data_IF_640472853284
#
_entry.id   IF_640472853284
#
_cell.length_a   1.000
_cell.length_b   1.000
_cell.length_c   1.000
_cell.angle_alpha   90.00
_cell.angle_beta   90.00
_cell.angle_gamma   90.00
#
_symmetry.space_group_name_H-M   'P 1'
#
loop_
_entity.id
_entity.type
_entity.pdbx_description
1 polymer ?
#
# COMPACT_ATOMS: atom_id res chain seq x y z
N UNK A 1 31.70 -116.97 14.41
CA UNK A 1 30.91 -115.95 13.70
C UNK A 1 31.41 -114.60 14.37
N UNK A 2 32.15 -113.85 13.22
CA UNK A 2 32.41 -112.60 13.07
C UNK A 2 30.91 -111.26 13.25
N UNK A 3 31.10 -110.90 14.47
CA UNK A 3 29.96 -109.61 14.65
C UNK A 3 30.37 -108.53 13.73
N UNK A 4 29.52 -108.01 12.53
CA UNK A 4 29.75 -107.54 11.83
C UNK A 4 29.21 -105.88 12.70
N UNK A 5 30.06 -105.00 13.14
CA UNK A 5 29.58 -104.02 13.86
C UNK A 5 27.89 -102.99 13.69
N UNK A 6 27.64 -103.33 14.50
CA UNK A 6 25.78 -103.07 14.23
C UNK A 6 25.83 -101.24 14.02
N UNK A 7 26.47 -100.43 13.76
CA UNK A 7 26.23 -98.87 13.76
C UNK A 7 26.93 -98.49 12.09
N UNK A 8 27.01 -99.33 11.11
CA UNK A 8 26.53 -99.11 10.04
C UNK A 8 26.45 -100.15 8.81
N UNK A 9 25.37 -100.91 9.20
CA UNK A 9 24.28 -101.04 8.35
C UNK A 9 23.32 -99.77 7.47
N UNK A 10 23.95 -99.71 6.61
CA UNK A 10 22.82 -98.72 5.92
C UNK A 10 22.14 -99.31 4.72
N UNK A 11 20.68 -99.07 4.53
CA UNK A 11 19.85 -99.44 3.64
C UNK A 11 20.54 -98.54 2.26
N UNK A 12 20.08 -99.12 0.96
CA UNK A 12 20.58 -98.29 -0.45
C UNK A 12 19.87 -97.03 -0.36
N UNK A 13 18.61 -96.57 -0.08
CA UNK A 13 17.97 -95.61 -0.05
C UNK A 13 18.35 -94.56 0.79
N UNK A 14 18.84 -95.26 2.10
CA UNK A 14 19.65 -94.48 3.25
C UNK A 14 20.92 -93.80 2.50
N UNK A 15 22.18 -94.78 1.85
CA UNK A 15 22.89 -94.54 1.40
C UNK A 15 22.90 -93.35 0.72
N UNK A 16 22.22 -93.72 -0.59
CA UNK A 16 22.30 -92.12 -1.83
C UNK A 16 21.17 -91.17 -1.08
N UNK A 17 20.38 -91.07 0.18
CA UNK A 17 20.30 -89.65 0.61
C UNK A 17 21.26 -89.31 1.56
N UNK A 18 22.28 -90.13 2.28
CA UNK A 18 23.22 -89.51 2.71
C UNK A 18 24.31 -88.77 1.99
N UNK A 19 24.32 -88.96 0.80
CA UNK A 19 25.68 -89.10 -0.11
C UNK A 19 25.37 -87.44 -1.31
N UNK A 20 24.09 -87.66 -1.21
CA UNK A 20 23.23 -86.46 -1.99
C UNK A 20 23.42 -85.31 -0.85
N UNK A 21 23.16 -85.48 0.56
CA UNK A 21 23.41 -84.67 1.70
C UNK A 21 24.71 -84.50 1.82
N UNK A 22 25.84 -85.06 1.51
CA UNK A 22 27.29 -84.24 1.79
C UNK A 22 27.23 -83.73 0.51
N UNK A 23 27.20 -84.06 -0.85
CA UNK A 23 27.15 -83.41 -1.92
C UNK A 23 26.59 -82.12 -2.08
N UNK A 24 25.84 -81.86 -1.56
CA UNK A 24 24.97 -80.86 -1.69
C UNK A 24 25.29 -79.43 -0.47
N UNK A 25 25.67 -79.86 0.59
CA UNK A 25 26.41 -79.01 1.53
C UNK A 25 28.10 -78.81 1.55
N UNK A 26 28.46 -79.33 0.83
CA UNK A 26 30.33 -79.22 0.92
C UNK A 26 30.72 -78.24 -0.37
N UNK A 27 29.87 -79.06 -1.68
CA UNK A 27 30.25 -78.20 -3.26
C UNK A 27 29.17 -77.26 -3.23
N UNK A 28 27.86 -76.73 -2.87
CA UNK A 28 27.00 -75.93 -3.12
C UNK A 28 27.03 -75.53 -4.43
N UNK A 29 26.73 -74.31 -5.00
CA UNK A 29 26.40 -73.93 -6.54
C UNK A 29 28.19 -73.50 -6.88
N UNK A 30 28.19 -74.25 -7.82
CA UNK A 30 29.66 -74.52 -8.98
C UNK A 30 29.55 -73.53 -10.43
N UNK A 31 30.37 -73.20 -10.91
CA UNK A 31 30.26 -73.14 -12.41
C UNK A 31 31.17 -73.64 -12.80
N UNK A 32 30.67 -74.52 -14.46
CA UNK A 32 31.57 -75.72 -15.15
C UNK A 32 31.05 -75.16 -16.41
N UNK A 33 32.49 -75.27 -17.00
CA UNK A 33 33.12 -74.74 -18.56
C UNK A 33 32.76 -76.53 -19.03
N UNK A 34 31.85 -76.24 -20.28
CA UNK A 34 32.02 -78.07 -20.71
C UNK A 34 31.30 -78.08 -22.11
N UNK A 35 31.75 -79.17 -23.04
CA UNK A 35 30.89 -79.36 -24.17
C UNK A 35 29.59 -79.84 -23.88
N UNK A 36 28.45 -79.30 -24.47
CA UNK A 36 27.14 -79.98 -24.65
C UNK A 36 26.99 -81.43 -25.39
N UNK A 37 26.67 -82.63 -24.74
CA UNK A 37 26.33 -83.75 -25.77
C UNK A 37 25.62 -84.55 -25.32
N UNK A 38 24.67 -85.38 -25.83
CA UNK A 38 23.33 -85.84 -26.03
C UNK A 38 22.29 -85.01 -25.41
N UNK A 39 21.79 -83.67 -26.14
CA UNK A 39 20.80 -82.87 -25.69
C UNK A 39 19.83 -83.87 -26.08
N UNK A 40 18.75 -83.64 -25.21
CA UNK A 40 17.41 -83.95 -25.02
C UNK A 40 16.17 -83.03 -24.38
N UNK A 41 14.97 -82.46 -25.03
CA UNK A 41 14.20 -81.77 -24.80
C UNK A 41 12.95 -82.18 -24.79
N UNK A 42 12.54 -83.26 -23.83
CA UNK A 42 11.15 -83.48 -24.12
C UNK A 42 10.10 -82.78 -23.71
N UNK A 43 8.79 -83.08 -24.44
CA UNK A 43 7.92 -82.26 -24.27
C UNK A 43 7.33 -81.42 -22.98
N UNK A 44 7.90 -82.33 -21.74
CA UNK A 44 7.88 -81.98 -20.02
C UNK A 44 8.64 -80.01 -20.78
N UNK A 45 9.65 -79.58 -21.39
CA UNK A 45 10.21 -78.56 -21.20
C UNK A 45 11.22 -78.71 -20.17
N UNK A 46 11.53 -79.57 -19.78
CA UNK A 46 12.55 -79.94 -18.84
C UNK A 46 14.09 -80.25 -19.89
N UNK A 47 15.31 -79.62 -19.95
CA UNK A 47 16.53 -80.38 -20.57
C UNK A 47 17.40 -81.22 -20.02
N UNK A 48 17.59 -82.62 -20.55
CA UNK A 48 18.60 -83.32 -20.11
C UNK A 48 19.81 -83.77 -21.26
N UNK A 49 21.12 -82.85 -20.78
CA UNK A 49 22.51 -83.01 -21.42
C UNK A 49 23.23 -83.81 -20.41
N UNK A 50 24.38 -83.90 -21.33
CA UNK A 50 25.72 -84.53 -20.67
C UNK A 50 26.63 -83.30 -20.89
N UNK A 51 27.14 -82.74 -19.97
CA UNK A 51 28.44 -82.22 -19.91
C UNK A 51 30.02 -82.84 -19.92
N UNK A 52 30.39 -82.73 -20.96
CA UNK A 52 31.66 -83.08 -21.07
C UNK A 52 33.04 -82.43 -21.18
N UNK A 53 34.16 -82.50 -20.97
CA UNK A 53 35.35 -82.14 -20.75
C UNK A 53 36.35 -82.86 -21.32
N UNK A 54 37.66 -83.03 -22.00
CA UNK A 54 38.47 -83.92 -22.21
C UNK A 54 39.15 -85.65 -21.82
N UNK A 55 38.34 -85.15 -20.35
CA UNK A 55 38.92 -86.79 -19.20
C UNK A 55 37.82 -86.71 -18.46
N UNK A 56 36.29 -86.07 -18.49
CA UNK A 56 35.06 -86.73 -17.78
C UNK A 56 33.89 -86.22 -18.48
N UNK A 57 32.99 -86.70 -17.89
CA UNK A 57 31.62 -86.27 -18.60
C UNK A 57 30.67 -86.44 -17.26
N UNK A 58 29.38 -85.58 -17.09
CA UNK A 58 28.60 -85.81 -15.92
C UNK A 58 27.47 -85.70 -16.67
N UNK A 59 26.08 -86.13 -15.93
CA UNK A 59 24.74 -85.75 -16.77
C UNK A 59 23.99 -84.18 -15.87
N UNK A 60 23.74 -83.73 -16.87
CA UNK A 60 23.09 -82.30 -16.34
C UNK A 60 21.66 -82.77 -16.47
N UNK A 61 20.90 -82.03 -15.72
CA UNK A 61 19.36 -81.76 -15.48
C UNK A 61 18.74 -80.37 -15.59
N UNK A 62 18.11 -79.62 -16.50
CA UNK A 62 18.01 -77.89 -16.24
C UNK A 62 15.86 -78.41 -16.40
N UNK A 63 15.71 -77.01 -15.53
CA UNK A 63 14.20 -77.32 -15.13
C UNK A 63 13.69 -76.49 -16.06
N UNK A 64 12.85 -76.56 -16.14
CA UNK A 64 12.15 -75.34 -17.29
C UNK A 64 11.72 -74.20 -16.98
N UNK A 65 11.80 -73.64 -15.81
CA UNK A 65 12.05 -72.13 -14.75
C UNK A 65 13.30 -71.61 -14.99
N UNK A 66 14.67 -72.44 -15.15
CA UNK A 66 15.93 -72.12 -15.70
C UNK A 66 15.95 -71.95 -17.08
N UNK A 67 14.90 -72.85 -17.91
CA UNK A 67 15.65 -73.22 -19.56
C UNK A 67 15.32 -71.35 -20.23
N UNK A 68 13.78 -71.25 -19.86
CA UNK A 68 13.34 -69.98 -20.15
C UNK A 68 14.20 -68.75 -20.09
N UNK A 69 15.09 -68.92 -19.08
CA UNK A 69 16.37 -67.71 -18.88
C UNK A 69 17.41 -67.76 -19.86
N UNK A 70 17.74 -69.03 -20.49
CA UNK A 70 18.32 -69.23 -21.23
C UNK A 70 18.27 -68.16 -22.84
N UNK A 71 18.85 -66.84 -23.01
CA UNK A 71 18.93 -66.24 -24.50
C UNK A 71 19.16 -66.99 -26.08
N UNK A 72 20.05 -68.26 -25.87
CA UNK A 72 20.26 -68.88 -26.69
C UNK A 72 19.73 -70.33 -27.28
N UNK A 73 19.83 -70.94 -27.93
CA UNK A 73 18.81 -72.24 -28.20
C UNK A 73 20.40 -72.91 -28.25
N UNK A 74 20.59 -74.08 -27.12
CA UNK A 74 21.79 -75.06 -26.88
C UNK A 74 21.76 -75.96 -28.25
N UNK A 75 23.21 -76.52 -28.35
CA UNK A 75 23.30 -77.80 -29.37
C UNK A 75 24.05 -78.82 -29.19
N UNK A 76 24.22 -79.76 -29.55
CA UNK A 76 25.27 -80.40 -29.05
C UNK A 76 26.37 -80.37 -29.99
N UNK A 77 27.79 -80.14 -29.57
CA UNK A 77 28.63 -80.03 -29.21
C UNK A 77 29.51 -78.37 -29.51
N UNK A 78 28.41 -77.66 -28.70
CA UNK A 78 28.42 -76.88 -28.45
C UNK A 78 29.03 -76.27 -26.79
N UNK A 79 30.38 -75.68 -26.64
CA UNK A 79 31.09 -75.14 -25.54
C UNK A 79 30.38 -74.06 -24.59
N UNK A 80 29.69 -74.57 -23.72
CA UNK A 80 28.52 -73.61 -22.72
C UNK A 80 29.29 -73.82 -21.35
N UNK A 81 29.03 -72.37 -20.87
CA UNK A 81 29.27 -71.93 -18.76
C UNK A 81 28.46 -72.47 -18.39
N UNK A 82 28.04 -72.75 -17.64
CA UNK A 82 26.90 -73.50 -16.51
C UNK A 82 26.68 -73.31 -15.28
N UNK A 83 26.08 -72.57 -14.38
CA UNK A 83 26.07 -72.38 -12.93
C UNK A 83 25.21 -73.71 -12.42
N UNK A 84 25.63 -75.03 -12.00
CA UNK A 84 24.57 -76.07 -11.22
C UNK A 84 25.16 -76.32 -9.69
N UNK A 85 23.89 -76.92 -9.02
CA UNK A 85 24.30 -77.94 -7.88
C UNK A 85 24.63 -79.20 -8.33
N UNK A 86 25.38 -79.43 -7.17
CA UNK A 86 25.92 -80.78 -7.34
C UNK A 86 24.66 -81.60 -6.77
N UNK A 87 24.31 -82.87 -7.24
CA UNK A 87 23.38 -83.56 -6.56
C UNK A 87 23.22 -84.90 -6.96
N UNK A 88 22.45 -85.66 -6.61
CA UNK A 88 22.44 -87.24 -7.05
C UNK A 88 20.94 -87.82 -6.89
N UNK A 89 20.85 -88.60 -7.83
CA UNK A 89 19.50 -88.78 -8.44
C UNK A 89 19.25 -90.13 -7.40
N UNK A 90 18.12 -89.93 -6.39
CA UNK A 90 18.62 -91.37 -5.67
C UNK A 90 17.68 -92.70 -6.18
N UNK A 91 16.74 -92.64 -7.46
CA UNK A 91 16.61 -94.15 -7.18
C UNK A 91 17.45 -94.51 -8.13
N UNK A 92 18.36 -94.65 -8.88
CA UNK A 92 19.73 -95.24 -9.50
C UNK A 92 20.87 -94.55 -8.75
N UNK A 93 20.75 -94.03 -8.01
CA UNK A 93 22.50 -93.60 -7.53
C UNK A 93 22.82 -92.58 -8.10
N UNK A 94 22.56 -92.15 -9.64
CA UNK A 94 23.54 -91.54 -10.21
C UNK A 94 23.92 -89.94 -9.96
N UNK A 95 25.08 -89.48 -9.95
CA UNK A 95 25.72 -88.50 -10.15
C UNK A 95 25.24 -87.48 -11.67
N UNK A 96 24.74 -86.20 -10.55
CA UNK A 96 24.30 -85.23 -11.64
C UNK A 96 24.57 -83.90 -11.06
N UNK A 97 24.29 -82.95 -11.94
CA UNK A 97 23.91 -81.51 -11.78
C UNK A 97 23.10 -81.17 -12.13
N UNK A 98 22.54 -79.87 -11.67
CA UNK A 98 21.28 -78.95 -11.79
C UNK A 98 21.75 -77.97 -12.24
N UNK A 99 21.36 -77.58 -13.60
CA UNK A 99 22.06 -76.19 -13.73
C UNK A 99 20.85 -75.09 -14.05
N UNK A 100 21.00 -74.28 -13.00
CA UNK A 100 20.32 -72.67 -13.03
C UNK A 100 20.74 -72.03 -14.22
N UNK A 101 21.47 -71.41 -14.30
CA UNK A 101 22.07 -71.06 -15.59
C UNK A 101 22.97 -71.62 -16.59
N UNK A 102 22.80 -71.18 -18.22
CA UNK A 102 23.69 -71.48 -19.00
C UNK A 102 24.15 -70.58 -19.85
N UNK A 103 25.15 -70.04 -20.13
CA UNK A 103 25.63 -69.11 -20.93
C UNK A 103 26.87 -69.88 -22.12
N UNK A 104 27.23 -68.96 -23.23
CA UNK A 104 27.61 -69.76 -24.32
C UNK A 104 29.35 -69.51 -23.57
N UNK A 105 29.88 -70.54 -23.86
CA UNK A 105 31.48 -70.28 -22.95
C UNK A 105 32.09 -69.69 -23.66
N UNK A 106 31.97 -68.81 -24.48
CA UNK A 106 32.62 -67.60 -25.36
C UNK A 106 32.62 -66.39 -24.31
N UNK A 107 31.27 -65.86 -23.54
CA UNK A 107 31.34 -65.24 -22.86
C UNK A 107 31.68 -65.27 -21.96
N UNK A 108 31.74 -65.73 -21.32
CA UNK A 108 32.62 -66.54 -19.88
C UNK A 108 34.05 -66.25 -20.19
N UNK A 109 34.85 -66.98 -21.22
CA UNK A 109 36.24 -66.76 -21.14
C UNK A 109 36.92 -65.02 -21.29
N UNK A 110 36.00 -64.71 -22.20
CA UNK A 110 36.12 -62.74 -22.26
C UNK A 110 36.11 -62.52 -21.18
N UNK A 111 34.65 -62.88 -20.14
CA UNK A 111 34.48 -62.15 -18.58
C UNK A 111 36.06 -62.39 -17.94
N UNK A 112 35.96 -63.22 -17.92
CA UNK A 112 37.25 -64.14 -17.17
C UNK A 112 39.08 -62.97 -17.45
N UNK A 113 38.91 -62.84 -18.66
CA UNK A 113 39.87 -62.33 -19.53
C UNK A 113 40.09 -60.56 -19.02
N UNK A 114 38.45 -59.80 -18.99
CA UNK A 114 38.16 -59.10 -18.86
C UNK A 114 38.76 -58.55 -17.17
N UNK A 115 38.38 -59.28 -16.51
CA UNK A 115 38.61 -59.45 -15.02
C UNK A 115 40.36 -59.62 -14.97
N UNK A 116 40.49 -60.61 -14.95
CA UNK A 116 42.63 -60.22 -15.25
C UNK A 116 42.80 -59.14 -15.69
N UNK A 117 42.69 -58.71 -16.80
CA UNK A 117 42.83 -57.53 -17.28
C UNK A 117 43.15 -56.31 -16.63
N UNK A 118 41.45 -56.26 -16.19
CA UNK A 118 41.30 -55.00 -15.28
C UNK A 118 42.19 -55.04 -13.92
N UNK A 119 41.84 -55.93 -13.75
CA UNK A 119 43.03 -56.39 -12.18
C UNK A 119 44.83 -55.71 -12.60
N UNK A 120 44.92 -56.13 -13.42
CA UNK A 120 46.39 -55.88 -13.73
C UNK A 120 46.77 -54.79 -14.16
N UNK A 121 45.81 -53.86 -14.83
CA UNK A 121 46.20 -52.72 -15.31
C UNK A 121 45.71 -51.39 -14.39
N UNK A 122 44.61 -52.06 -13.62
CA UNK A 122 45.10 -51.31 -11.89
C UNK A 122 45.73 -51.43 -11.23
N UNK A 123 46.53 -52.49 -10.87
CA UNK A 123 48.07 -52.35 -10.01
C UNK A 123 48.72 -51.39 -11.07
N UNK A 124 48.49 -51.44 -12.18
CA UNK A 124 49.65 -50.46 -12.68
C UNK A 124 49.71 -49.29 -12.36
N UNK A 125 48.49 -48.72 -11.90
CA UNK A 125 47.68 -47.80 -11.36
C UNK A 125 46.97 -46.54 -13.27
N UNK A 126 46.97 -47.50 -13.99
CA UNK A 126 46.52 -46.58 -15.28
C UNK A 126 45.05 -46.28 -14.92
N UNK A 127 44.20 -46.98 -14.08
CA UNK A 127 43.07 -46.04 -13.49
C UNK A 127 42.86 -44.98 -12.72
N UNK A 128 43.86 -44.50 -12.12
CA UNK A 128 44.51 -43.54 -10.88
C UNK A 128 43.89 -42.37 -11.37
N UNK A 129 42.78 -41.30 -10.38
CA UNK A 129 42.72 -39.96 -10.81
C UNK A 129 43.61 -38.83 -10.79
N UNK A 130 44.95 -39.52 -10.35
CA UNK A 130 45.60 -38.47 -10.44
C UNK A 130 46.53 -38.29 -11.87
N UNK A 131 46.04 -39.15 -12.41
CA UNK A 131 47.00 -39.15 -14.33
C UNK A 131 45.29 -38.76 -15.25
N UNK A 132 44.19 -39.04 -14.46
CA UNK A 132 43.81 -37.97 -15.74
C UNK A 132 43.51 -36.59 -16.02
N UNK A 133 43.23 -36.16 -16.59
CA UNK A 133 43.22 -34.84 -17.29
C UNK A 133 42.34 -34.40 -17.62
N UNK A 134 42.09 -32.91 -17.05
CA UNK A 134 40.69 -32.41 -17.19
C UNK A 134 40.46 -31.90 -18.69
N UNK A 135 39.25 -32.00 -18.59
CA UNK A 135 38.22 -31.80 -20.02
C UNK A 135 38.73 -30.15 -20.28
N UNK A 136 39.04 -29.41 -21.59
CA UNK A 136 39.08 -28.22 -21.53
C UNK A 136 36.96 -27.68 -21.73
N UNK A 137 36.86 -26.82 -21.25
CA UNK A 137 35.70 -25.91 -21.08
C UNK A 137 35.63 -24.64 -20.85
N UNK A 138 35.30 -24.22 -22.29
CA UNK A 138 34.67 -25.13 -23.33
C UNK A 138 35.74 -25.47 -24.31
N UNK A 139 35.87 -27.13 -24.85
CA UNK A 139 36.54 -27.40 -26.31
C UNK A 139 36.23 -26.10 -27.02
N UNK A 140 37.32 -26.00 -27.79
CA UNK A 140 37.70 -25.49 -29.21
C UNK A 140 37.61 -26.15 -30.68
N UNK A 141 37.92 -28.04 -30.25
CA UNK A 141 38.01 -28.45 -31.34
C UNK A 141 37.69 -30.20 -31.28
N UNK A 142 37.13 -30.58 -31.75
CA UNK A 142 36.76 -32.22 -30.67
C UNK A 142 36.96 -32.91 -31.84
N UNK A 143 37.95 -33.83 -31.83
CA UNK A 143 38.55 -35.29 -32.40
C UNK A 143 37.35 -36.17 -32.00
N UNK A 144 36.67 -37.12 -33.20
CA UNK A 144 35.69 -38.34 -32.89
C UNK A 144 36.70 -39.43 -33.45
N UNK A 145 36.88 -40.19 -32.83
CA UNK A 145 37.21 -41.81 -33.38
C UNK A 145 36.26 -42.51 -33.28
N UNK A 146 35.77 -43.08 -34.33
CA UNK A 146 34.82 -43.97 -34.35
C UNK A 146 34.70 -44.47 -35.78
N UNK A 147 33.30 -45.06 -36.31
CA UNK A 147 33.12 -45.88 -37.51
C UNK A 147 33.01 -44.65 -38.53
N UNK A 148 32.97 -44.64 -39.75
CA UNK A 148 32.55 -43.40 -40.38
C UNK A 148 31.07 -43.42 -40.96
N UNK A 149 30.93 -44.97 -40.64
CA UNK A 149 29.23 -44.80 -41.01
C UNK A 149 28.35 -45.30 -39.66
N UNK A 150 28.90 -45.29 -38.58
CA UNK A 150 28.09 -45.87 -37.36
C UNK A 150 27.45 -44.64 -37.04
N UNK A 151 26.31 -45.53 -36.19
CA UNK A 151 24.93 -44.58 -35.64
C UNK A 151 25.64 -43.46 -34.77
N UNK A 152 26.32 -43.78 -34.14
CA UNK A 152 27.60 -42.55 -33.10
C UNK A 152 28.10 -41.60 -33.85
N UNK A 153 28.40 -41.52 -34.97
CA UNK A 153 29.12 -40.91 -35.31
C UNK A 153 28.33 -39.52 -35.91
N UNK A 154 27.08 -40.01 -36.47
CA UNK A 154 25.36 -39.40 -36.42
C UNK A 154 25.08 -38.55 -35.45
N UNK A 155 24.90 -39.30 -34.24
CA UNK A 155 24.64 -38.98 -32.91
C UNK A 155 25.28 -37.59 -32.45
N UNK A 156 26.55 -37.75 -32.09
CA UNK A 156 27.37 -37.14 -31.92
C UNK A 156 27.08 -36.21 -32.69
N UNK A 157 27.44 -35.57 -34.23
CA UNK A 157 27.25 -34.80 -34.96
C UNK A 157 25.98 -33.91 -34.86
N UNK A 158 24.75 -34.67 -34.71
CA UNK A 158 23.35 -33.82 -34.44
C UNK A 158 23.35 -33.39 -32.97
N UNK A 159 24.00 -33.49 -31.95
CA UNK A 159 24.08 -33.03 -31.12
C UNK A 159 25.53 -32.04 -30.45
N UNK A 160 26.30 -32.11 -31.39
CA UNK A 160 26.98 -30.91 -31.71
C UNK A 160 26.60 -29.80 -32.04
N UNK A 161 25.70 -30.32 -33.55
CA UNK A 161 25.25 -29.08 -34.62
C UNK A 161 24.11 -28.67 -33.65
N UNK A 162 23.23 -29.34 -32.59
CA UNK A 162 21.57 -28.23 -32.24
C UNK A 162 22.66 -27.77 -30.72
N UNK A 163 23.56 -27.87 -29.92
CA UNK A 163 23.84 -27.42 -29.07
C UNK A 163 25.28 -26.51 -28.79
N UNK A 164 26.01 -26.56 -30.30
CA UNK A 164 27.13 -25.58 -30.22
C UNK A 164 27.69 -25.90 -31.84
N UNK A 165 26.81 -25.40 -32.59
CA UNK A 165 27.18 -25.93 -34.24
C UNK A 165 28.37 -24.91 -34.23
N UNK A 166 29.54 -24.07 -33.94
CA UNK A 166 30.43 -22.90 -33.74
C UNK A 166 31.67 -24.15 -33.61
N UNK A 167 31.67 -25.31 -33.15
CA UNK A 167 32.38 -26.65 -32.64
C UNK A 167 33.19 -27.18 -33.61
N UNK A 168 34.20 -26.89 -34.40
CA UNK A 168 34.74 -28.06 -35.56
C UNK A 168 35.36 -29.06 -34.90
N UNK A 169 34.90 -29.96 -35.60
CA UNK A 169 34.49 -31.55 -35.62
C UNK A 169 35.64 -32.32 -36.87
N UNK A 170 36.77 -32.89 -36.00
CA UNK A 170 37.67 -33.70 -36.57
C UNK A 170 37.17 -35.35 -36.90
N UNK A 171 36.98 -35.83 -37.65
CA UNK A 171 36.65 -37.25 -37.82
C UNK A 171 37.65 -38.22 -38.31
N UNK A 172 38.35 -39.19 -37.23
CA UNK A 172 39.26 -39.86 -37.48
C UNK A 172 38.63 -41.48 -37.70
N UNK A 173 38.10 -41.80 -39.26
CA UNK A 173 37.21 -43.02 -39.71
C UNK A 173 38.02 -44.02 -38.94
N UNK A 174 37.51 -45.27 -37.92
CA UNK A 174 38.07 -46.14 -37.61
C UNK A 174 37.18 -46.79 -37.31
N UNK A 175 37.33 -48.26 -37.49
CA UNK A 175 36.53 -49.60 -37.26
C UNK A 175 36.70 -50.00 -35.69
N UNK A 176 35.48 -49.81 -35.08
CA UNK A 176 35.48 -49.93 -33.40
C UNK A 176 34.75 -51.00 -33.64
N UNK A 177 34.57 -52.36 -33.86
CA UNK A 177 34.43 -53.80 -33.82
C UNK A 177 35.38 -54.79 -35.04
N UNK A 178 35.41 -55.72 -34.73
CA UNK A 178 36.31 -57.19 -34.93
C UNK A 178 37.96 -57.22 -34.99
N UNK A 179 38.57 -58.15 -34.95
CA UNK A 179 39.53 -58.35 -35.03
C UNK A 179 41.04 -57.17 -35.32
N UNK A 180 40.62 -56.31 -36.13
CA UNK A 180 41.61 -55.03 -36.77
C UNK A 180 41.23 -53.69 -35.92
N UNK A 181 40.00 -53.61 -35.19
CA UNK A 181 40.00 -52.64 -34.60
C UNK A 181 40.59 -51.88 -33.46
N UNK A 182 41.77 -52.95 -32.51
CA UNK A 182 42.29 -52.34 -31.94
C UNK A 182 43.15 -51.54 -32.13
N UNK A 183 44.15 -52.29 -33.06
CA UNK A 183 45.81 -51.27 -33.88
C UNK A 183 44.73 -50.13 -34.28
N UNK A 184 43.58 -49.82 -35.05
CA UNK A 184 43.42 -48.75 -35.44
C UNK A 184 42.84 -48.18 -34.97
N UNK A 185 42.35 -48.04 -33.56
CA UNK A 185 41.94 -47.08 -32.41
C UNK A 185 43.12 -46.92 -32.03
N UNK A 186 43.90 -47.78 -31.71
CA UNK A 186 45.98 -46.88 -31.41
C UNK A 186 45.93 -46.51 -32.41
N UNK A 187 46.42 -46.68 -33.68
CA UNK A 187 46.46 -45.53 -34.58
C UNK A 187 45.75 -44.24 -34.92
N UNK A 188 44.50 -44.68 -34.79
CA UNK A 188 43.68 -43.35 -34.58
C UNK A 188 43.93 -42.20 -33.76
N UNK A 189 44.56 -42.48 -32.02
CA UNK A 189 44.78 -41.62 -30.99
C UNK A 189 46.04 -41.61 -31.39
N UNK A 190 46.76 -42.19 -31.72
CA UNK A 190 48.41 -41.81 -31.78
C UNK A 190 48.63 -40.90 -33.10
N UNK A 191 47.48 -40.25 -34.52
CA UNK A 191 47.49 -39.66 -35.75
C UNK A 191 47.04 -38.61 -34.85
N UNK A 192 45.87 -38.61 -34.25
CA UNK A 192 45.34 -37.41 -33.60
C UNK A 192 46.41 -36.58 -32.72
N UNK A 193 46.99 -37.39 -31.82
CA UNK A 193 48.44 -36.45 -31.00
C UNK A 193 49.07 -36.19 -31.93
N UNK A 194 49.77 -36.85 -32.61
CA UNK A 194 50.80 -36.28 -33.54
C UNK A 194 50.16 -35.16 -34.45
N UNK A 195 48.99 -34.66 -34.64
CA UNK A 195 48.28 -33.92 -35.69
C UNK A 195 48.23 -32.67 -34.50
N UNK A 196 48.07 -33.05 -33.13
CA UNK A 196 47.80 -32.13 -32.27
C UNK A 196 46.61 -30.78 -32.53
N UNK A 197 45.57 -31.17 -33.93
CA UNK A 197 44.54 -30.50 -34.06
C UNK A 197 43.03 -30.13 -33.12
N UNK A 198 43.44 -31.12 -32.69
CA UNK A 198 41.84 -31.13 -31.43
C UNK A 198 42.62 -30.92 -30.12
N UNK A 199 41.77 -30.59 -28.98
CA UNK A 199 41.77 -30.14 -27.74
C UNK A 199 41.15 -31.76 -26.89
N UNK A 200 40.46 -32.31 -27.90
CA UNK A 200 39.69 -33.53 -26.98
C UNK A 200 39.31 -34.50 -27.70
N UNK A 201 39.49 -35.54 -27.26
CA UNK A 201 38.71 -36.83 -28.71
C UNK A 201 37.59 -37.46 -27.83
N UNK A 202 36.47 -37.56 -28.71
CA UNK A 202 35.65 -39.00 -28.08
C UNK A 202 35.80 -40.14 -29.14
N UNK A 203 36.28 -41.29 -28.01
CA UNK A 203 36.37 -42.54 -28.70
C UNK A 203 35.52 -43.30 -27.99
N UNK A 204 34.74 -43.46 -28.76
CA UNK A 204 33.15 -44.29 -28.60
C UNK A 204 32.62 -44.91 -29.73
N UNK A 205 31.76 -46.01 -29.55
CA UNK A 205 30.58 -46.26 -30.68
C UNK A 205 29.36 -47.08 -30.25
N UNK A 206 28.50 -47.09 -30.92
CA UNK A 206 27.09 -47.22 -30.77
C UNK A 206 26.00 -48.29 -30.24
N UNK A 207 25.72 -48.87 -29.98
CA UNK A 207 25.04 -50.19 -29.50
C UNK A 207 25.99 -51.60 -29.86
N UNK A 208 25.62 -52.47 -29.50
CA UNK A 208 26.40 -53.75 -29.58
C UNK A 208 26.71 -54.75 -28.62
N UNK A 209 26.83 -55.86 -28.55
CA UNK A 209 26.93 -56.94 -28.09
C UNK A 209 28.31 -57.05 -27.10
N UNK A 210 28.26 -57.94 -26.40
CA UNK A 210 29.45 -57.84 -25.23
C UNK A 210 31.08 -58.21 -26.33
N UNK A 211 30.66 -58.87 -27.22
CA UNK A 211 31.58 -59.26 -28.35
C UNK A 211 32.17 -58.06 -28.91
N UNK A 212 31.22 -57.17 -29.43
CA UNK A 212 31.21 -55.99 -30.55
C UNK A 212 32.19 -54.53 -29.90
N UNK A 213 31.82 -54.70 -28.09
CA UNK A 213 32.57 -54.23 -26.88
C UNK A 213 34.00 -54.46 -26.92
N UNK A 214 34.18 -55.48 -27.49
CA UNK A 214 35.41 -56.45 -27.15
C UNK A 214 36.88 -55.69 -27.78
N UNK A 215 36.86 -55.03 -28.52
CA UNK A 215 37.72 -54.12 -28.63
C UNK A 215 38.06 -53.21 -28.13
N UNK A 216 36.89 -52.72 -27.31
CA UNK A 216 37.77 -51.74 -26.12
C UNK A 216 38.35 -52.09 -24.81
N UNK A 217 38.49 -53.25 -24.55
CA UNK A 217 38.70 -54.07 -23.83
C UNK A 217 40.44 -54.31 -24.10
N UNK A 218 41.14 -54.57 -25.43
CA UNK A 218 42.53 -54.62 -25.41
C UNK A 218 43.70 -53.48 -24.73
N UNK A 219 44.39 -54.17 -24.22
CA UNK A 219 45.45 -53.86 -23.30
C UNK A 219 46.34 -52.78 -24.18
N UNK A 220 46.71 -52.86 -25.57
CA UNK A 220 47.09 -51.83 -26.03
C UNK A 220 46.11 -50.93 -26.67
N UNK A 221 45.26 -50.78 -26.50
CA UNK A 221 43.93 -49.25 -26.65
C UNK A 221 44.24 -48.88 -25.50
N UNK A 222 43.90 -49.52 -24.72
CA UNK A 222 44.21 -49.17 -22.57
C UNK A 222 45.39 -48.24 -22.60
N UNK A 223 46.27 -48.93 -22.80
CA UNK A 223 47.76 -48.02 -23.01
C UNK A 223 47.79 -46.89 -23.54
N UNK A 224 47.40 -46.64 -25.32
CA UNK A 224 47.49 -45.35 -26.25
C UNK A 224 46.58 -44.73 -25.77
N UNK A 225 45.08 -45.12 -24.67
CA UNK A 225 44.42 -43.94 -23.52
C UNK A 225 45.27 -42.81 -22.94
N UNK A 226 46.04 -44.08 -22.34
CA UNK A 226 46.22 -43.51 -20.74
C UNK A 226 47.88 -42.75 -21.63
N UNK A 227 48.17 -43.07 -22.69
CA UNK A 227 49.87 -42.34 -23.33
C UNK A 227 48.90 -40.85 -24.58
N UNK A 228 47.80 -40.93 -24.02
CA UNK A 228 47.69 -39.85 -24.86
C UNK A 228 47.49 -38.22 -24.42
N UNK A 229 48.19 -37.30 -24.97
CA UNK A 229 48.30 -35.99 -24.91
C UNK A 229 47.32 -35.07 -25.05
N UNK A 230 46.05 -35.65 -25.61
CA UNK A 230 45.37 -35.07 -25.73
C UNK A 230 43.64 -35.62 -25.12
N UNK A 231 42.99 -34.86 -23.97
CA UNK A 231 42.09 -35.86 -23.08
C UNK A 231 41.30 -36.63 -23.95
N UNK A 232 40.81 -37.57 -23.09
CA UNK A 232 39.76 -38.74 -24.64
C UNK A 232 38.72 -38.74 -23.13
N UNK A 233 37.56 -38.48 -23.98
CA UNK A 233 36.05 -39.11 -23.17
C UNK A 233 35.83 -40.78 -24.05
N UNK A 234 35.47 -41.47 -22.91
CA UNK A 234 35.34 -42.42 -23.39
C UNK A 234 33.66 -42.80 -23.61
N UNK A 235 33.36 -43.21 -24.75
CA UNK A 235 31.79 -43.18 -24.69
C UNK A 235 31.26 -44.60 -25.45
N UNK A 236 31.83 -46.01 -25.08
CA UNK A 236 31.93 -47.10 -25.58
C UNK A 236 30.58 -47.88 -24.84
N UNK A 237 30.42 -47.58 -23.25
CA UNK A 237 29.53 -48.15 -22.15
C UNK A 237 28.34 -47.65 -21.93
N UNK A 238 27.16 -48.55 -22.01
CA UNK A 238 26.46 -48.10 -21.67
C UNK A 238 25.95 -48.26 -19.19
N UNK A 239 25.67 -48.17 -19.46
CA UNK A 239 25.20 -48.35 -17.69
C UNK A 239 25.65 -49.52 -16.78
N UNK A 240 25.07 -50.40 -17.66
CA UNK A 240 25.43 -52.14 -17.58
C UNK A 240 27.39 -52.89 -17.62
N UNK A 241 27.37 -52.23 -18.61
CA UNK A 241 28.52 -52.93 -19.92
C UNK A 241 29.98 -52.09 -19.80
N UNK A 242 30.48 -51.88 -18.49
CA UNK A 242 31.76 -51.33 -18.33
C UNK A 242 33.23 -51.83 -19.41
N UNK A 243 33.31 -51.42 -20.24
CA UNK A 243 34.95 -51.79 -20.64
C UNK A 243 36.27 -51.08 -19.91
N UNK A 244 37.47 -51.68 -20.33
CA UNK A 244 38.55 -50.84 -19.81
C UNK A 244 39.02 -49.44 -20.38
N UNK A 245 38.20 -49.26 -21.38
CA UNK A 245 38.42 -47.87 -21.98
C UNK A 245 37.82 -46.85 -21.29
N UNK A 246 37.19 -47.10 -20.76
CA UNK A 246 36.02 -46.34 -19.29
C UNK A 246 36.44 -46.46 -18.37
N UNK A 247 37.79 -47.15 -18.45
CA UNK A 247 38.54 -46.51 -16.88
C UNK A 247 39.63 -45.99 -17.21
N UNK A 248 40.26 -46.27 -18.00
CA UNK A 248 41.47 -45.43 -18.80
C UNK A 248 41.09 -43.78 -19.11
N UNK A 249 39.97 -43.95 -19.98
CA UNK A 249 39.54 -42.56 -20.06
C UNK A 249 39.76 -41.52 -19.32
N UNK A 250 39.95 -40.23 -19.30
CA UNK A 250 39.78 -39.12 -18.60
C UNK A 250 38.24 -38.84 -17.97
N UNK A 251 37.32 -38.78 -18.79
CA UNK A 251 36.03 -39.07 -18.31
C UNK A 251 35.10 -40.18 -19.11
N UNK A 252 34.56 -40.73 -18.49
CA UNK A 252 33.89 -41.68 -19.01
C UNK A 252 32.22 -40.97 -19.69
N UNK A 253 31.96 -41.32 -20.61
CA UNK A 253 30.50 -40.87 -20.90
C UNK A 253 29.37 -41.92 -21.54
N UNK A 254 28.19 -42.23 -20.78
CA UNK A 254 27.36 -43.75 -21.04
C UNK A 254 26.42 -43.50 -22.50
N UNK A 255 27.03 -42.57 -23.02
CA UNK A 255 26.57 -42.68 -24.73
C UNK A 255 27.19 -41.75 -25.43
N UNK A 256 27.43 -42.05 -26.71
CA UNK A 256 28.20 -41.05 -28.16
C UNK A 256 27.46 -39.50 -27.35
N UNK A 257 26.09 -39.58 -27.97
CA UNK A 257 25.03 -38.43 -27.40
C UNK A 257 25.75 -37.60 -26.29
N UNK A 258 26.04 -38.39 -25.20
CA UNK A 258 26.04 -37.76 -23.83
C UNK A 258 27.72 -37.24 -23.68
N UNK A 259 28.52 -38.00 -24.31
CA UNK A 259 30.13 -37.32 -24.54
C UNK A 259 30.25 -35.89 -25.91
N UNK A 260 29.05 -35.93 -26.48
CA UNK A 260 29.16 -35.17 -27.02
C UNK A 260 28.55 -33.76 -26.74
N UNK A 261 27.68 -34.11 -25.40
CA UNK A 261 26.41 -32.90 -24.38
C UNK A 261 28.09 -32.39 -23.49
N UNK A 262 28.73 -32.72 -23.09
CA UNK A 262 30.24 -32.94 -22.29
C UNK A 262 31.25 -31.98 -22.85
N UNK A 263 31.51 -32.43 -24.13
CA UNK A 263 32.25 -31.27 -24.55
C UNK A 263 31.92 -29.83 -25.32
N UNK A 264 30.51 -29.67 -25.90
CA UNK A 264 29.65 -28.89 -26.29
C UNK A 264 29.24 -27.83 -25.10
N UNK A 265 29.81 -26.54 -25.82
CA UNK A 265 28.99 -25.57 -25.40
C UNK A 265 27.64 -25.20 -25.36
N UNK A 266 26.94 -24.99 -24.00
CA UNK A 266 25.72 -25.19 -24.16
C UNK A 266 25.63 -23.32 -24.61
N UNK A 267 25.17 -23.51 -26.33
CA UNK A 267 25.14 -21.88 -26.98
C UNK A 267 23.70 -21.27 -26.09
N UNK A 268 22.59 -22.24 -26.28
CA UNK A 268 21.43 -21.33 -26.01
C UNK A 268 20.97 -20.86 -24.49
N UNK A 269 22.21 -21.91 -23.53
CA UNK A 269 21.77 -21.26 -22.40
C UNK A 269 22.47 -19.93 -21.86
N UNK A 270 23.84 -19.66 -22.75
CA UNK A 270 24.58 -18.90 -22.58
C UNK A 270 23.60 -17.53 -23.53
N UNK A 271 23.25 -17.79 -24.81
CA UNK A 271 22.50 -16.47 -25.46
C UNK A 271 21.01 -16.42 -24.24
N UNK A 272 20.67 -17.14 -23.84
CA UNK A 272 19.44 -16.74 -22.35
C UNK A 272 20.44 -16.06 -21.42
N UNK A 273 21.52 -16.28 -20.71
CA UNK A 273 21.84 -15.45 -19.86
C UNK A 273 22.36 -14.05 -20.44
N UNK A 274 22.89 -14.29 -21.72
CA UNK A 274 22.84 -12.30 -22.11
C UNK A 274 21.43 -11.57 -22.19
N UNK A 275 20.35 -12.19 -22.88
CA UNK A 275 19.35 -11.73 -22.16
C UNK A 275 18.90 -11.40 -21.45
N UNK A 276 18.78 -12.26 -20.18
CA UNK A 276 18.95 -12.13 -19.24
C UNK A 276 19.99 -11.05 -18.67
N UNK A 277 20.98 -10.84 -18.75
CA UNK A 277 21.57 -9.85 -18.39
C UNK A 277 21.04 -8.34 -19.17
N UNK A 278 21.02 -8.40 -19.84
CA UNK A 278 20.44 -6.84 -20.98
C UNK A 278 19.21 -6.67 -20.30
N UNK A 279 18.22 -7.45 -20.15
CA UNK A 279 17.25 -7.13 -19.32
C UNK A 279 17.29 -6.38 -18.15
N UNK A 280 17.76 -7.04 -16.85
CA UNK A 280 18.24 -6.55 -15.86
C UNK A 280 19.04 -4.91 -16.46
N UNK A 281 20.04 -5.01 -17.34
CA UNK A 281 20.47 -3.82 -17.26
C UNK A 281 19.70 -2.85 -17.62
N UNK A 282 18.59 -3.24 -18.98
CA UNK A 282 17.70 -2.17 -19.66
C UNK A 282 17.01 -1.95 -17.95
N UNK A 283 16.20 -2.21 -17.01
CA UNK A 283 15.54 -1.81 -15.89
C UNK A 283 15.96 -0.96 -15.14
N UNK A 284 17.58 -1.41 -14.79
CA UNK A 284 18.25 -0.15 -14.13
C UNK A 284 18.93 0.62 -14.35
N UNK A 285 18.83 0.88 -15.89
CA UNK A 285 18.63 2.04 -16.91
C UNK A 285 17.52 2.88 -16.12
N UNK A 286 16.53 2.41 -16.83
CA UNK A 286 15.33 3.24 -16.37
C UNK A 286 14.86 3.71 -14.62
N UNK A 287 15.49 2.42 -14.30
CA UNK A 287 15.27 3.25 -13.26
C UNK A 287 16.05 4.15 -12.47
N UNK A 288 17.43 3.99 -12.70
CA UNK A 288 18.80 5.26 -12.92
C UNK A 288 18.36 6.75 -13.33
N UNK A 289 17.33 6.36 -14.91
CA UNK A 289 16.71 7.55 -15.63
C UNK A 289 15.55 8.63 -14.48
N UNK A 290 14.94 7.22 -14.32
CA UNK A 290 13.37 7.78 -13.60
C UNK A 290 13.95 8.57 -11.78
N UNK A 291 15.18 8.42 -11.39
CA UNK A 291 15.37 8.34 -10.07
C UNK A 291 16.14 9.83 -10.36
N UNK A 292 16.80 10.09 -11.21
CA UNK A 292 17.53 11.36 -11.75
C UNK A 292 16.84 12.53 -11.80
N UNK A 293 15.59 11.66 -13.05
CA UNK A 293 14.97 12.63 -13.27
C UNK A 293 13.55 13.45 -12.14
N UNK A 294 13.84 12.87 -10.94
CA UNK A 294 12.92 12.60 -9.50
C UNK A 294 13.72 13.83 -8.99
N UNK A 295 14.83 13.90 -9.20
CA UNK A 295 15.69 14.21 -8.03
C UNK A 295 15.74 16.08 -9.32
N UNK A 296 16.01 15.68 -10.23
CA UNK A 296 16.11 17.48 -11.43
C UNK A 296 14.63 18.26 -10.77
N UNK A 297 13.31 17.15 -11.20
CA UNK A 297 12.39 17.70 -10.92
C UNK A 297 12.21 18.65 -9.29
N UNK A 298 12.66 17.94 -8.33
CA UNK A 298 12.47 18.55 -6.89
C UNK A 298 13.52 19.75 -6.71
N UNK A 299 14.85 19.40 -7.70
CA UNK A 299 15.57 20.28 -7.87
C UNK A 299 15.34 21.84 -8.32
N UNK A 300 14.58 21.70 -9.52
CA UNK A 300 14.12 22.61 -10.40
C UNK A 300 13.14 23.57 -9.48
N UNK A 301 11.84 22.83 -8.89
CA UNK A 301 10.52 23.41 -8.39
C UNK A 301 11.20 24.23 -6.97
N UNK A 302 12.41 23.48 -6.65
CA UNK A 302 13.15 24.58 -5.05
C UNK A 302 13.26 25.45 -5.59
N UNK A 303 14.33 25.83 -6.44
CA UNK A 303 14.36 26.99 -6.86
C UNK A 303 13.40 27.80 -7.60
N UNK A 304 12.49 27.17 -8.50
CA UNK A 304 11.07 28.02 -8.88
C UNK A 304 10.94 29.00 -7.71
N UNK A 305 10.62 27.75 -6.55
CA UNK A 305 9.97 28.36 -5.19
C UNK A 305 10.58 29.48 -4.41
N UNK A 306 11.89 28.82 -4.64
CA UNK A 306 12.74 30.19 -3.90
C UNK A 306 13.03 31.47 -4.61
N UNK A 307 12.56 31.39 -5.82
CA UNK A 307 12.91 32.67 -7.07
C UNK A 307 13.23 33.72 -6.52
N UNK A 308 13.82 34.39 -5.83
CA UNK A 308 13.98 35.93 -5.54
C UNK A 308 12.35 37.21 -5.80
N UNK A 309 12.33 36.86 -7.41
CA UNK A 309 11.14 37.66 -7.64
C UNK A 309 9.68 37.47 -7.03
N UNK A 310 9.92 36.47 -6.91
CA UNK A 310 8.66 35.78 -6.07
C UNK A 310 7.98 35.87 -5.08
N UNK A 311 9.52 36.09 -4.42
CA UNK A 311 9.46 36.62 -2.81
C UNK A 311 9.54 37.96 -2.46
N UNK A 312 10.35 38.59 -3.12
CA UNK A 312 9.90 40.17 -3.65
C UNK A 312 8.62 40.34 -3.78
N UNK A 313 8.20 39.88 -4.94
CA UNK A 313 6.71 40.49 -5.12
C UNK A 313 5.78 40.06 -4.46
N UNK A 314 5.54 39.05 -3.28
CA UNK A 314 4.76 38.78 -2.06
C UNK A 314 5.38 40.04 -1.11
N UNK A 315 6.43 40.46 -0.85
CA UNK A 315 6.97 41.07 0.24
C UNK A 315 5.66 42.72 -0.12
N UNK A 316 6.05 43.09 -1.48
CA UNK A 316 5.68 44.39 -2.10
C UNK A 316 4.00 44.16 -2.29
N UNK A 317 3.39 43.48 -2.37
CA UNK A 317 2.16 43.12 -2.38
C UNK A 317 1.51 43.48 -0.49
N UNK A 318 2.82 42.27 -0.22
CA UNK A 318 2.06 42.48 1.57
C UNK A 318 2.35 44.01 2.10
N UNK A 319 3.64 45.07 1.54
CA UNK A 319 3.93 46.44 1.64
C UNK A 319 2.73 46.94 1.98
N UNK A 320 2.49 46.78 0.24
CA UNK A 320 1.23 47.65 -0.17
C UNK A 320 -0.29 47.52 1.03
N UNK A 321 -0.92 46.35 1.46
CA UNK A 321 -1.81 46.10 2.19
C UNK A 321 -1.17 46.59 3.22
N UNK A 322 -0.24 46.54 3.86
CA UNK A 322 0.33 47.42 4.88
C UNK A 322 0.16 48.77 5.06
N UNK A 323 0.15 49.35 4.06
CA UNK A 323 -0.10 51.03 3.63
C UNK A 323 -0.94 51.18 3.93
N UNK A 324 -2.08 50.58 3.14
CA UNK A 324 -3.39 51.02 2.82
C UNK A 324 -4.21 50.80 4.36
N UNK A 325 -3.54 49.75 5.07
CA UNK A 325 -4.74 49.32 6.19
C UNK A 325 -4.06 50.39 7.55
N UNK A 326 -3.00 50.98 7.47
CA UNK A 326 -1.98 52.08 8.28
C UNK A 326 -2.73 53.57 7.54
N UNK A 327 -3.33 53.23 6.34
CA UNK A 327 -3.93 54.94 6.14
C UNK A 327 -5.27 55.18 6.18
N UNK A 328 -5.78 53.76 5.98
CA UNK A 328 -7.50 53.44 6.43
C UNK A 328 -7.58 54.11 8.07
N UNK A 329 -6.50 53.22 8.87
CA UNK A 329 -6.68 53.53 10.34
C UNK A 329 -6.09 55.16 10.88
N UNK A 330 -5.03 55.94 9.81
CA UNK A 330 -4.53 56.95 10.18
C UNK A 330 -6.22 58.00 10.28
N UNK A 331 -7.01 57.63 9.12
CA UNK A 331 -7.55 58.25 8.80
C UNK A 331 -9.38 58.34 9.28
N UNK A 332 -9.59 57.10 10.44
CA UNK A 332 -10.07 56.69 10.82
C UNK A 332 -10.02 57.42 12.25
N UNK A 333 -8.59 57.56 13.12
CA UNK A 333 -8.86 58.26 13.52
C UNK A 333 -9.22 59.44 13.96
N UNK A 334 -7.86 60.29 12.51
CA UNK A 334 -8.42 61.75 12.45
C UNK A 334 -9.91 62.14 12.34
N UNK A 335 -10.87 61.54 11.64
CA UNK A 335 -12.47 61.79 11.77
C UNK A 335 -12.96 61.41 13.20
N UNK A 336 -12.64 60.62 14.17
CA UNK A 336 -13.56 60.27 14.95
C UNK A 336 -12.88 61.35 16.07
N UNK A 337 -11.18 62.18 15.74
CA UNK A 337 -11.24 62.81 16.75
C UNK A 337 -11.50 64.22 16.45
N UNK A 338 -11.61 64.39 14.96
CA UNK A 338 -12.65 65.81 14.31
C UNK A 338 -14.25 65.65 15.00
N UNK A 339 -14.95 64.52 14.72
CA UNK A 339 -16.05 64.75 15.47
C UNK A 339 -16.02 65.29 16.95
N UNK A 340 -14.97 64.34 17.39
CA UNK A 340 -15.17 64.38 18.88
C UNK A 340 -14.90 66.20 19.00
N UNK A 341 -14.09 66.65 18.35
CA UNK A 341 -14.22 67.80 18.40
C UNK A 341 -15.36 68.90 18.04
N UNK A 342 -15.67 68.37 16.96
CA UNK A 342 -17.15 69.06 16.73
C UNK A 342 -18.32 69.00 17.70
N UNK A 343 -18.28 67.64 18.20
CA UNK A 343 -19.79 67.52 19.77
C UNK A 343 -18.96 68.19 20.74
N UNK A 344 -17.71 68.59 20.69
CA UNK A 344 -17.61 69.43 22.40
C UNK A 344 -17.56 70.92 21.82
N UNK A 345 -17.48 70.90 20.73
CA UNK A 345 -18.16 72.91 20.52
C UNK A 345 -19.55 73.18 20.14
N UNK A 346 -20.18 71.98 20.00
CA UNK A 346 -21.69 71.97 19.83
C UNK A 346 -22.28 72.19 21.22
N UNK A 347 -21.96 71.50 22.13
CA UNK A 347 -22.23 71.51 23.53
C UNK A 347 -21.77 72.71 23.99
N UNK A 348 -20.60 72.79 23.85
CA UNK A 348 -20.34 74.35 24.46
C UNK A 348 -21.51 75.45 23.79
N UNK A 349 -21.53 75.64 22.43
CA UNK A 349 -22.38 76.74 22.11
C UNK A 349 -23.70 76.16 22.38
N UNK A 350 -24.44 75.22 22.67
CA UNK A 350 -25.85 74.76 23.22
C UNK A 350 -25.71 75.79 24.95
N UNK A 351 -24.61 75.58 25.83
CA UNK A 351 -24.70 76.04 27.05
C UNK A 351 -24.38 77.96 27.16
N UNK A 352 -24.22 77.81 25.47
CA UNK A 352 -24.29 79.76 26.22
C UNK A 352 -25.58 80.66 27.05
N UNK A 353 -25.29 81.29 27.34
CA UNK A 353 -25.95 81.73 28.93
C UNK A 353 -26.52 82.77 28.55
N UNK A 354 -25.98 83.25 27.37
CA UNK A 354 -26.60 85.06 26.66
C UNK A 354 -28.20 84.79 26.34
N UNK A 355 -28.57 83.76 26.04
CA UNK A 355 -30.14 83.98 25.59
C UNK A 355 -31.33 83.66 26.81
N UNK A 356 -30.31 82.78 27.79
CA UNK A 356 -31.11 82.47 28.90
C UNK A 356 -30.72 84.05 29.63
N UNK A 357 -30.51 84.79 29.58
CA UNK A 357 -29.93 85.82 30.22
C UNK A 357 -30.80 86.90 29.62
N UNK A 358 -30.92 87.36 27.99
CA UNK A 358 -31.43 88.12 27.61
C UNK A 358 -33.21 87.67 27.98
N UNK A 359 -33.52 86.19 27.91
CA UNK A 359 -34.95 86.04 28.40
C UNK A 359 -35.47 86.18 29.76
N UNK A 360 -34.17 86.30 30.56
CA UNK A 360 -34.90 86.72 32.20
C UNK A 360 -34.58 88.24 32.30
N UNK A 361 -34.00 88.68 31.49
CA UNK A 361 -33.88 90.25 31.50
C UNK A 361 -35.53 91.20 31.04
N UNK A 362 -35.53 90.42 29.66
CA UNK A 362 -37.38 90.30 29.11
C UNK A 362 -38.56 90.14 30.41
N UNK A 363 -38.32 89.26 31.09
CA UNK A 363 -39.21 89.02 31.72
C UNK A 363 -39.26 89.16 33.10
N UNK A 364 -38.39 89.88 33.39
CA UNK A 364 -38.39 90.80 35.06
C UNK A 364 -38.45 92.16 33.98
N UNK A 365 -38.81 92.42 32.57
CA UNK A 365 -39.30 94.16 32.35
C UNK A 365 -40.75 93.69 32.40
N UNK A 366 -41.16 92.42 32.26
CA UNK A 366 -42.75 92.17 31.60
C UNK A 366 -43.20 92.38 33.05
N UNK A 367 -42.39 91.29 34.32
CA UNK A 367 -43.12 91.62 34.97
C UNK A 367 -42.87 92.61 36.00
N UNK A 368 -42.07 93.71 35.76
CA UNK A 368 -41.81 95.20 36.52
C UNK A 368 -43.31 96.09 36.17
N UNK A 369 -43.20 95.90 34.93
CA UNK A 369 -43.98 96.65 34.30
C UNK A 369 -46.15 96.00 34.98
N UNK A 370 -46.12 94.57 35.21
CA UNK A 370 -47.35 94.07 35.18
C UNK A 370 -47.49 94.33 36.85
N UNK A 371 -46.10 94.55 37.64
CA UNK A 371 -46.52 94.81 39.05
C UNK A 371 -46.73 96.63 38.89
N UNK A 372 -46.42 97.21 38.36
CA UNK A 372 -46.57 98.78 38.72
C UNK A 372 -47.93 99.36 38.19
N UNK A 373 -48.04 98.38 37.00
CA UNK A 373 -49.91 98.50 36.72
C UNK A 373 -51.05 97.98 37.61
N UNK A 374 -50.62 96.67 38.14
CA UNK A 374 -51.40 96.42 39.63
C UNK A 374 -51.54 97.27 40.90
N UNK A 375 -50.14 97.76 40.96
CA UNK A 375 -50.57 98.97 42.35
C UNK A 375 -51.07 100.03 41.36
N UNK A 376 -50.98 100.56 40.73
CA UNK A 376 -51.53 101.60 40.28
C UNK A 376 -53.48 101.53 40.58
N UNK A 377 -53.59 100.65 39.71
CA UNK A 377 -55.17 99.98 39.87
C UNK A 377 -55.64 99.64 40.97
N UNK A 378 -54.74 99.44 42.12
CA UNK A 378 -55.13 99.14 43.64
C UNK A 378 -55.19 100.15 44.31
N UNK A 379 -54.59 101.45 43.92
CA UNK A 379 -54.54 102.57 44.60
C UNK A 379 -55.79 103.38 44.41
N UNK A 380 -55.93 103.63 42.68
CA UNK A 380 -57.18 104.20 42.26
C UNK A 380 -58.24 103.71 42.72
N UNK A 381 -58.74 102.08 42.84
CA UNK A 381 -59.66 101.46 43.25
C UNK A 381 -60.23 101.69 45.00
N UNK A 382 -58.73 101.97 45.76
CA UNK A 382 -59.09 102.18 47.14
C UNK A 382 -59.23 104.16 46.88
N UNK A 383 -58.87 104.84 46.37
CA UNK A 383 -59.21 106.44 46.39
C UNK A 383 -60.33 106.60 46.29
N UNK A 384 -61.75 105.58 45.26
CA UNK A 384 -62.40 105.70 45.02
C UNK A 384 -63.31 105.36 46.33
N UNK A 385 -63.02 104.15 46.61
CA UNK A 385 -63.58 103.88 47.66
C UNK A 385 -64.07 104.71 48.71
N UNK A 386 -62.73 105.50 48.75
CA UNK A 386 -62.37 106.44 49.85
C UNK A 386 -63.52 107.74 49.98
N UNK A 387 -63.55 108.07 48.35
CA UNK A 387 -64.69 109.19 47.81
C UNK A 387 -66.03 108.84 48.02
N UNK A 388 -66.11 107.67 47.89
CA UNK A 388 -67.33 107.20 47.97
C UNK A 388 -68.20 107.46 49.69
N UNK A 389 -67.44 106.77 50.46
CA UNK A 389 -67.25 106.98 52.16
C UNK A 389 -67.41 108.61 52.60
N UNK A 390 -66.67 109.33 52.15
CA UNK A 390 -66.36 110.71 52.75
C UNK A 390 -68.21 111.51 52.04
N UNK A 391 -68.21 111.35 50.50
CA UNK A 391 -69.87 111.59 50.32
C UNK A 391 -70.70 111.42 51.01
N UNK A 392 -70.61 110.03 51.32
CA UNK A 392 -71.91 109.25 51.98
C UNK A 392 -71.92 110.00 53.58
N UNK A 393 -70.65 110.43 54.33
CA UNK A 393 -71.08 111.21 55.46
C UNK A 393 -71.03 112.74 55.59
N UNK A 394 -71.15 113.38 54.45
CA UNK A 394 -71.52 115.11 54.57
C UNK A 394 -72.84 114.60 54.12
N UNK A 395 -73.93 113.60 53.35
CA UNK A 395 -75.12 113.80 53.34
C UNK A 395 -76.42 113.36 54.54
N UNK A 396 -75.45 113.18 55.58
CA UNK A 396 -76.01 112.83 56.94
C UNK A 396 -76.44 114.20 57.70
N UNK A 397 -75.70 115.07 56.90
CA UNK A 397 -75.04 116.21 58.46
C UNK A 397 -76.74 117.18 58.67
N UNK A 398 -76.99 117.93 59.80
CA UNK A 398 -78.54 118.13 60.02
C UNK A 398 -77.82 119.72 59.90
N UNK A 399 -76.71 120.34 59.75
CA UNK A 399 -76.14 122.10 59.43
C UNK A 399 -76.62 122.47 57.83
N UNK A 400 -76.64 121.05 56.83
CA UNK A 400 -76.75 121.31 55.66
C UNK A 400 -78.53 121.38 55.19
N UNK A 401 -79.58 121.05 56.18
CA UNK A 401 -80.91 121.52 56.13
C UNK A 401 -81.07 122.55 56.51
N UNK A 402 -80.76 123.73 57.59
CA UNK A 402 -80.65 125.15 57.91
C UNK A 402 -80.05 126.00 56.22
N UNK A 403 -78.90 125.37 56.04
CA UNK A 403 -78.10 126.60 54.83
C UNK A 403 -79.28 126.77 53.55
N UNK A 404 -80.18 125.86 53.63
CA UNK A 404 -81.55 125.80 52.25
C UNK A 404 -82.43 126.81 52.34
N UNK A 405 -82.43 127.71 53.83
CA UNK A 405 -83.25 128.97 53.39
C UNK A 405 -84.66 127.86 54.55
N UNK A 406 -84.68 127.32 55.07
CA UNK A 406 -85.59 127.37 55.95
C UNK A 406 -86.10 127.88 57.12
N UNK A 407 -87.01 128.61 57.88
CA UNK A 407 -87.10 129.23 59.24
C UNK A 407 -88.15 128.25 59.98
N UNK A 408 -87.80 128.78 61.36
CA UNK A 408 -88.23 127.61 62.62
C UNK A 408 -89.07 128.85 63.24
N UNK A 409 -90.02 128.89 63.23
CA UNK A 409 -91.21 129.95 64.06
C UNK A 409 -92.19 128.85 65.16
N UNK A 410 -91.83 129.63 66.35
CA UNK A 410 -92.56 129.03 67.61
C UNK A 410 -93.33 129.93 68.10
N UNK A 411 -94.28 129.44 68.84
CA UNK A 411 -95.36 129.94 70.01
C UNK A 411 -94.72 130.29 70.78
N UNK A 412 -95.42 131.31 71.94
CA UNK A 412 -94.87 132.03 73.07
C UNK A 412 -94.28 130.30 74.25
N UNK A 413 -95.06 129.70 74.12
CA UNK A 413 -94.62 128.38 74.49
C UNK A 413 -93.46 127.71 74.61
N UNK A 414 -92.68 128.15 73.17
CA UNK A 414 -91.61 127.43 72.71
C UNK A 414 -91.61 125.90 71.62
N UNK A 415 -92.99 125.77 71.85
CA UNK A 415 -92.91 124.79 71.06
C UNK A 415 -93.55 125.66 69.60
N UNK A 416 -92.71 124.39 68.32
CA UNK A 416 -92.82 124.75 67.02
C UNK A 416 -94.22 124.47 66.51
N UNK A 417 -94.59 125.89 65.75
CA UNK A 417 -95.54 126.25 64.99
C UNK A 417 -95.52 125.22 64.09
N UNK A 418 -96.52 124.06 63.35
CA UNK A 418 -96.37 123.48 61.87
C UNK A 418 -97.54 124.32 61.05
N UNK A 419 -98.76 124.47 61.62
CA UNK A 419 -100.18 125.01 60.91
C UNK A 419 -100.71 125.95 61.42
N UNK A 420 -101.20 126.57 60.41
CA UNK A 420 -101.99 128.13 60.97
C UNK A 420 -103.26 127.97 61.72
N UNK A 421 -103.74 127.20 61.75
CA UNK A 421 -104.76 126.53 62.89
C UNK A 421 -104.55 126.97 64.26
N UNK A 422 -103.16 126.34 64.63
CA UNK A 422 -102.77 126.65 66.07
C UNK A 422 -102.48 128.00 66.44
N UNK A 423 -102.85 129.25 65.69
CA UNK A 423 -102.30 129.95 66.09
C UNK A 423 -103.86 130.81 66.54
N UNK A 424 -103.83 132.05 67.75
CA UNK A 424 -105.09 133.17 67.51
C UNK A 424 -104.95 134.36 67.37
N UNK A 425 -106.18 134.98 67.02
CA UNK A 425 -106.15 136.63 66.50
C UNK A 425 -105.23 137.51 67.45
N UNK A 426 -104.19 138.41 67.24
CA UNK A 426 -103.38 139.16 68.57
C UNK A 426 -102.52 138.68 68.76
N UNK A 427 -102.20 137.62 68.69
CA UNK A 427 -101.45 136.73 69.52
C UNK A 427 -99.72 137.12 68.93
N UNK A 428 -98.73 136.95 69.76
CA UNK A 428 -97.24 137.34 69.58
C UNK A 428 -96.34 135.68 69.22
N UNK A 429 -95.60 135.89 68.48
CA UNK A 429 -95.04 134.68 67.43
C UNK A 429 -93.73 134.86 67.57
N UNK A 430 -92.54 134.03 67.82
CA UNK A 430 -90.90 133.66 67.69
C UNK A 430 -90.50 133.13 66.22
N UNK A 431 -89.57 133.54 65.90
CA UNK A 431 -89.01 133.01 64.52
C UNK A 431 -87.77 133.22 64.76
N UNK A 432 -87.25 131.58 64.00
CA UNK A 432 -85.35 131.99 64.19
C UNK A 432 -85.23 131.40 62.53
N UNK A 433 -84.27 132.48 62.52
CA UNK A 433 -83.69 132.58 61.29
C UNK A 433 -82.15 132.18 61.07
N UNK A 434 -81.34 132.11 59.82
CA UNK A 434 -79.94 131.60 60.46
C UNK A 434 -79.10 132.33 61.13
N UNK A 435 -79.22 133.47 61.47
CA UNK A 435 -78.51 134.53 62.12
C UNK A 435 -78.92 134.98 63.48
N UNK A 436 -80.22 135.22 63.91
CA UNK A 436 -81.34 135.72 64.55
C UNK A 436 -82.38 135.06 64.77
N UNK A 437 -83.13 136.27 65.90
CA UNK A 437 -84.65 136.42 66.43
C UNK A 437 -85.59 137.49 66.02
N UNK A 438 -86.92 136.79 65.34
CA UNK A 438 -87.95 138.01 64.92
C UNK A 438 -89.16 137.70 65.87
N UNK A 439 -89.47 138.58 66.86
CA UNK A 439 -90.95 138.70 67.76
C UNK A 439 -92.04 139.41 66.29
N UNK A 440 -93.46 138.84 66.15
CA UNK A 440 -94.44 139.44 65.40
C UNK A 440 -95.79 138.87 66.39
N UNK A 441 -96.64 140.06 65.78
CA UNK A 441 -98.03 139.76 66.61
C UNK A 441 -99.34 139.42 65.17
N UNK A 442 -99.98 138.67 65.12
CA UNK A 442 -100.42 138.62 64.28
C UNK A 442 -102.31 139.20 64.21
N UNK A 443 -101.80 140.05 62.93
CA UNK A 443 -102.83 141.10 62.65
C UNK A 443 -103.92 140.36 61.52
N UNK A 444 -103.74 139.71 60.63
CA UNK A 444 -105.11 139.10 59.96
C UNK A 444 -104.49 137.91 59.48
N UNK A 445 -105.51 136.67 59.35
CA UNK A 445 -105.49 135.41 58.73
C UNK A 445 -105.81 135.17 57.31
N UNK A 446 -105.03 134.95 56.42
CA UNK A 446 -105.59 134.48 54.86
C UNK A 446 -105.14 132.96 55.19
N UNK A 447 -105.65 132.24 54.67
CA UNK A 447 -105.54 130.70 54.23
C UNK A 447 -104.84 130.65 52.71
N UNK A 448 -103.79 129.73 52.43
CA UNK A 448 -102.90 129.97 51.96
C UNK A 448 -103.81 129.68 49.84
N UNK A 449 -103.39 130.63 49.20
CA UNK A 449 -104.19 130.58 47.87
C UNK A 449 -104.02 129.12 46.98
N UNK A 450 -103.18 128.43 47.48
CA UNK A 450 -102.53 126.97 46.60
C UNK A 450 -103.56 126.26 47.26
N UNK A 451 -104.10 126.01 48.49
CA UNK A 451 -105.25 124.70 49.01
C UNK A 451 -106.45 125.09 48.27
N UNK A 452 -106.61 125.92 47.12
CA UNK A 452 -108.01 125.77 46.37
C UNK A 452 -107.60 125.15 45.15
N UNK A 453 -106.77 125.09 44.72
CA UNK A 453 -105.99 124.74 43.38
C UNK A 453 -105.96 123.29 43.33
N UNK A 454 -105.90 122.29 44.41
CA UNK A 454 -106.13 120.85 44.35
C UNK A 454 -107.18 120.07 44.68
N UNK A 455 -108.35 121.36 44.80
CA UNK A 455 -109.30 120.47 45.09
C UNK A 455 -110.31 120.66 44.11
N UNK A 456 -109.82 121.33 42.38
CA UNK A 456 -110.77 121.29 41.57
C UNK A 456 -110.30 120.15 40.16
N UNK A 457 -109.03 119.28 40.19
CA UNK A 457 -108.94 118.09 39.87
C UNK A 457 -109.41 116.92 40.32
N UNK A 458 -110.23 117.01 40.69
CA UNK A 458 -111.59 115.90 41.27
C UNK A 458 -112.72 116.32 40.39
N UNK A 459 -112.79 116.85 39.33
CA UNK A 459 -114.19 116.58 38.35
C UNK A 459 -113.44 117.23 37.10
N UNK A 460 -113.07 116.58 36.24
CA UNK A 460 -113.14 116.15 34.85
C UNK A 460 -112.63 115.09 33.77
N UNK A 461 -113.85 114.10 33.16
CA UNK A 461 -114.41 113.47 32.83
C UNK A 461 -113.11 112.35 32.22
N UNK A 462 -113.08 110.98 32.42
CA UNK A 462 -113.10 109.72 30.94
C UNK A 462 -114.54 110.18 30.61
N UNK A 463 -114.20 110.62 29.05
CA UNK A 463 -114.87 108.88 28.30
C UNK A 463 -114.50 109.35 26.64
N UNK A 464 -113.69 107.88 26.56
CA UNK A 464 -114.01 106.98 25.93
C UNK A 464 -113.04 105.36 26.07
#
# INVERSE_FOLDING_TARGET
MSQFPSSAIFTVSRLNQTVRQLLEMEMGQIWLSGEISNLSQPSSGHWYFTLKDERAQVRCAMFRTSNRKVTFRPQNGQQVLIRASITLYEPRGDYQLLAESMQPAGDGLLQQQFEQLKQRLAAEGLFDQQFKQVLPSPAKQVGVITSASGAALHDILQVLQRRDPSLPVIVYPTSVQGAEAPLQIVRAIELANQRDECDVLIVGRGGGSLEDLWSFNDERVARAIFASRIPIVSAVGHETDVTIADFVGDLRAPTPSAAAELVSRNQLELLRQIQSQRQRLEMAMDYYLAQRNRDFTRLHHRLQQQHPQLRLARQQAQLVKLRQRLDDAMQQQLRQTSRRSERLQQRLMQQQPQTRIHRAQQRLQQLSYQMQSAVERQLNQNKQKLGIACSRLEGVSPLATLARGYNITTAPDGKVLKNVAQISLGETLKTRLQDGWVESQVTTRAPNPESAKKRRKSSSPTPK
#
